data_IF_311232116834
#
_entry.id   IF_311232116834
#
_cell.length_a   1.000
_cell.length_b   1.000
_cell.length_c   1.000
_cell.angle_alpha   90.00
_cell.angle_beta   90.00
_cell.angle_gamma   90.00
#
_symmetry.space_group_name_H-M   'P 1'
#
loop_
_entity.id
_entity.type
_entity.pdbx_description
1 polymer ?
#
# COMPACT_ATOMS: atom_id res chain seq x y z
N UNK A 1 27.45 -8.90 0.41
CA UNK A 1 26.25 -8.27 0.30
C UNK A 1 26.22 -7.16 -0.92
N UNK A 2 25.91 -7.45 -2.07
CA UNK A 2 25.85 -6.89 -3.26
C UNK A 2 25.30 -5.19 -3.37
N UNK A 3 26.13 -4.05 -3.57
CA UNK A 3 26.32 -2.69 -3.52
C UNK A 3 25.00 -2.39 -4.18
N UNK A 4 24.19 -2.69 -4.64
CA UNK A 4 22.73 -2.76 -5.25
C UNK A 4 21.57 -2.81 -3.79
N UNK A 5 22.19 -4.23 -3.48
CA UNK A 5 20.95 -4.37 -2.18
C UNK A 5 21.02 -3.26 -1.14
N UNK A 6 22.47 -3.06 -0.89
CA UNK A 6 22.41 -1.55 -0.22
C UNK A 6 22.14 -0.46 -0.55
N UNK A 7 21.83 -0.10 -1.55
CA UNK A 7 21.54 1.15 -2.20
C UNK A 7 19.82 1.16 -2.53
N UNK A 8 19.33 0.12 -2.76
CA UNK A 8 17.70 -0.25 -2.30
C UNK A 8 17.26 -0.15 -1.03
N UNK A 9 17.87 -0.50 0.22
CA UNK A 9 17.65 -0.34 1.44
C UNK A 9 17.85 1.55 1.85
N UNK A 10 19.28 1.95 1.44
CA UNK A 10 19.58 2.89 1.32
C UNK A 10 18.16 4.24 1.29
N UNK A 11 17.63 4.25 -0.16
CA UNK A 11 17.14 4.91 -0.68
C UNK A 11 15.36 4.36 0.11
N UNK A 12 15.11 2.90 0.45
CA UNK A 12 13.92 3.20 1.35
C UNK A 12 13.89 4.11 2.31
N UNK A 13 15.01 3.62 3.09
CA UNK A 13 14.54 4.01 4.35
C UNK A 13 14.95 5.67 4.25
N UNK A 14 15.31 6.53 3.49
CA UNK A 14 15.61 7.89 3.09
C UNK A 14 14.19 8.52 2.68
N UNK A 15 13.43 7.58 1.74
CA UNK A 15 11.72 7.84 1.32
C UNK A 15 11.44 7.64 3.05
N UNK A 16 11.25 6.67 3.38
CA UNK A 16 10.18 6.32 4.72
C UNK A 16 10.31 7.97 5.66
N UNK A 17 11.46 7.84 6.14
CA UNK A 17 11.88 9.11 6.72
C UNK A 17 11.70 10.23 6.19
N UNK A 18 10.60 10.83 5.09
CA UNK A 18 10.50 11.81 4.72
C UNK A 18 9.28 12.44 5.04
N UNK A 19 9.20 13.20 6.01
CA UNK A 19 7.94 13.42 6.60
C UNK A 19 6.71 13.94 5.98
N UNK A 20 7.22 14.91 4.40
CA UNK A 20 7.26 15.76 4.03
C UNK A 20 7.10 15.56 2.68
N UNK A 21 6.28 15.93 1.31
CA UNK A 21 6.30 15.98 0.42
C UNK A 21 8.14 16.40 -0.47
N UNK A 22 8.12 17.92 -0.03
CA UNK A 22 9.19 18.52 -0.28
C UNK A 22 10.65 17.79 -0.07
N UNK A 23 10.76 17.20 1.31
CA UNK A 23 11.61 16.19 1.68
C UNK A 23 11.57 14.99 0.80
N UNK A 24 10.64 14.66 0.16
CA UNK A 24 10.73 13.47 -1.21
C UNK A 24 11.38 13.44 -2.24
N UNK A 25 11.02 14.82 -2.61
CA UNK A 25 11.83 15.41 -4.18
C UNK A 25 13.16 15.85 -3.92
N UNK A 26 13.46 16.15 -2.85
CA UNK A 26 14.92 16.35 -2.39
C UNK A 26 15.98 15.14 -2.37
N UNK A 27 15.47 14.11 -1.98
CA UNK A 27 15.50 12.58 -2.40
C UNK A 27 15.50 12.23 -3.71
N UNK A 28 14.56 12.44 -4.55
CA UNK A 28 14.32 12.04 -6.02
C UNK A 28 15.19 13.15 -6.81
N UNK A 29 15.82 14.15 -6.33
CA UNK A 29 16.97 14.89 -6.95
C UNK A 29 18.09 14.53 -6.36
N UNK A 30 18.45 13.94 -5.31
CA UNK A 30 19.64 13.09 -5.15
C UNK A 30 20.20 12.08 -5.79
N UNK A 31 19.44 11.63 -6.36
CA UNK A 31 18.91 10.19 -7.03
C UNK A 31 18.74 10.10 -8.62
N UNK A 32 19.69 11.65 -9.28
CA UNK A 32 18.70 11.60 -10.32
C UNK A 32 19.33 10.59 -11.92
N UNK A 33 20.27 9.62 -11.45
CA UNK A 33 20.08 8.24 -12.48
C UNK A 33 19.31 7.20 -12.09
N UNK A 34 18.50 7.40 -10.36
CA UNK A 34 17.44 6.18 -10.36
C UNK A 34 16.22 6.54 -11.09
N UNK A 35 15.75 8.11 -10.48
CA UNK A 35 14.77 8.64 -10.95
C UNK A 35 14.43 9.08 -12.32
N UNK A 36 15.40 8.26 -13.60
CA UNK A 36 14.86 8.99 -14.81
C UNK A 36 13.42 8.59 -15.21
N UNK A 37 13.07 9.17 -16.25
CA UNK A 37 11.95 9.39 -16.77
C UNK A 37 11.25 7.44 -16.80
N UNK A 38 12.23 6.63 -17.69
CA UNK A 38 12.36 5.04 -17.89
C UNK A 38 11.93 4.61 -16.87
N UNK A 39 12.26 4.94 -15.65
CA UNK A 39 11.89 4.14 -14.30
C UNK A 39 11.04 4.42 -13.69
N UNK A 40 9.81 4.50 -14.69
CA UNK A 40 8.30 5.49 -14.45
C UNK A 40 7.25 5.10 -14.88
N UNK A 41 6.82 4.16 -14.46
CA UNK A 41 5.59 3.19 -15.19
C UNK A 41 3.83 3.59 -14.95
N UNK A 42 3.20 3.51 -16.01
CA UNK A 42 2.07 4.18 -15.30
C UNK A 42 1.11 3.31 -14.61
N UNK A 43 0.73 4.01 -13.28
CA UNK A 43 -0.18 3.25 -12.35
C UNK A 43 -1.37 2.55 -13.19
N UNK A 44 -1.59 1.32 -12.80
CA UNK A 44 -2.77 0.43 -13.68
C UNK A 44 -2.73 0.12 -15.31
N UNK A 45 -1.39 0.25 -15.36
CA UNK A 45 -0.84 -0.39 -16.62
C UNK A 45 -1.11 0.75 -17.75
N UNK A 46 -1.89 1.92 -17.63
CA UNK A 46 -2.02 2.61 -18.98
C UNK A 46 -2.50 4.33 -18.03
N UNK A 47 -1.92 4.89 -18.49
CA UNK A 47 -1.82 7.01 -18.24
C UNK A 47 -3.23 7.14 -18.20
N UNK A 48 -4.17 6.42 -19.26
CA UNK A 48 -5.85 6.92 -19.00
C UNK A 48 -6.60 7.01 -17.62
N UNK A 49 -5.54 6.09 -16.93
CA UNK A 49 -6.55 5.75 -15.60
C UNK A 49 -6.43 6.73 -14.50
N UNK A 50 -6.09 7.57 -14.90
CA UNK A 50 -6.03 8.96 -14.43
C UNK A 50 -7.67 9.09 -13.67
N UNK A 51 -8.63 8.92 -14.65
CA UNK A 51 -10.21 9.18 -14.46
C UNK A 51 -10.43 8.16 -13.33
N UNK A 52 -10.58 6.75 -13.71
CA UNK A 52 -10.51 6.03 -12.92
C UNK A 52 -10.05 6.18 -11.09
N UNK A 53 -8.73 6.33 -10.69
CA UNK A 53 -8.09 6.70 -9.66
C UNK A 53 -8.76 8.17 -8.80
N UNK A 54 -9.41 9.44 -9.92
CA UNK A 54 -9.83 10.26 -8.77
C UNK A 54 -11.10 9.92 -9.17
N UNK A 55 -11.80 8.87 -9.60
CA UNK A 55 -13.35 8.61 -9.49
C UNK A 55 -13.81 7.54 -8.66
N UNK A 56 -12.38 6.90 -7.74
CA UNK A 56 -12.46 5.81 -6.40
C UNK A 56 -13.10 6.43 -5.26
N UNK A 57 -12.94 7.74 -5.02
CA UNK A 57 -13.50 8.44 -3.32
C UNK A 57 -13.23 9.72 -3.47
N UNK A 58 -14.23 10.35 -2.92
CA UNK A 58 -14.62 11.64 -2.66
C UNK A 58 -14.37 12.17 -1.60
N UNK A 59 -14.75 11.28 -0.30
CA UNK A 59 -14.05 11.53 1.11
C UNK A 59 -13.01 10.55 1.85
N UNK A 60 -12.19 12.02 2.17
CA UNK A 60 -10.58 11.62 2.89
C UNK A 60 -10.83 10.71 3.88
N UNK A 61 -11.89 10.81 4.73
CA UNK A 61 -12.17 10.07 6.17
C UNK A 61 -12.31 8.59 5.17
N UNK A 62 -13.04 8.06 3.78
CA UNK A 62 -13.30 6.83 3.52
C UNK A 62 -12.31 6.43 3.15
N UNK A 63 -11.16 7.26 2.37
CA UNK A 63 -9.77 6.90 2.02
C UNK A 63 -9.16 5.97 3.23
N UNK A 64 -9.16 7.01 4.04
CA UNK A 64 -8.13 6.23 5.16
C UNK A 64 -9.15 5.17 5.86
N UNK A 65 -10.33 5.15 6.11
CA UNK A 65 -11.04 3.54 6.46
C UNK A 65 -10.82 2.82 5.83
N UNK A 66 -10.73 2.83 4.47
CA UNK A 66 -10.72 1.84 3.62
C UNK A 66 -8.75 0.93 3.26
N UNK A 67 -8.08 2.06 3.78
CA UNK A 67 -6.67 1.27 3.88
C UNK A 67 -6.41 0.83 5.65
N UNK A 68 -7.10 1.17 6.19
CA UNK A 68 -7.37 0.43 7.60
C UNK A 68 -8.19 -1.26 7.34
N UNK A 69 -9.62 -0.64 6.33
CA UNK A 69 -9.74 -2.39 6.15
C UNK A 69 -9.16 -3.06 5.36
N UNK A 70 -7.90 -2.47 4.45
CA UNK A 70 -7.28 -3.70 4.13
C UNK A 70 -6.14 -4.43 4.51
N UNK A 71 -5.88 -3.43 5.96
CA UNK A 71 -4.95 -3.85 6.76
C UNK A 71 -5.55 -5.21 7.54
N UNK A 72 -6.66 -5.08 7.45
CA UNK A 72 -7.36 -5.76 8.73
C UNK A 72 -7.65 -7.15 7.78
N UNK A 73 -7.91 -6.91 6.71
CA UNK A 73 -7.96 -7.88 5.65
C UNK A 73 -6.53 -8.87 5.64
N UNK A 74 -5.41 -8.10 5.27
CA UNK A 74 -4.59 -8.41 4.83
C UNK A 74 -4.15 -9.40 6.50
N UNK A 75 -4.35 -9.55 7.50
CA UNK A 75 -4.04 -9.82 9.05
C UNK A 75 -4.98 -10.99 8.66
N UNK A 76 -6.46 -10.85 8.42
CA UNK A 76 -7.07 -12.12 8.70
C UNK A 76 -6.52 -13.12 7.42
N UNK A 77 -6.28 -12.76 6.43
CA UNK A 77 -5.62 -13.65 5.12
C UNK A 77 -4.15 -13.97 5.93
N UNK A 78 -3.18 -13.85 6.12
CA UNK A 78 -2.20 -14.11 6.99
C UNK A 78 -2.52 -15.15 7.95
N UNK A 79 -3.45 -14.57 8.87
CA UNK A 79 -3.90 -16.26 9.78
C UNK A 79 -4.29 -17.06 8.96
N UNK A 80 -4.67 -17.08 8.21
CA UNK A 80 -5.78 -18.30 6.81
C UNK A 80 -4.79 -18.93 6.14
N UNK A 81 -3.43 -18.64 5.43
CA UNK A 81 -2.39 -18.98 5.62
C UNK A 81 -1.37 -19.64 6.52
N UNK A 82 -1.35 -18.56 7.86
CA UNK A 82 -0.42 -19.86 9.10
C UNK A 82 -1.06 -20.47 8.88
N UNK A 83 -2.35 -20.86 8.83
CA UNK A 83 -3.35 -21.85 9.40
C UNK A 83 -2.82 -23.12 8.39
N UNK A 84 -2.17 -22.89 7.23
CA UNK A 84 -2.57 -23.87 5.95
C UNK A 84 -3.61 -24.20 4.88
N UNK A 85 -4.19 -23.08 5.11
CA UNK A 85 -5.50 -22.40 4.54
C UNK A 85 -5.25 -21.88 3.24
N UNK A 86 -5.62 -22.40 2.17
CA UNK A 86 -5.77 -21.56 0.90
C UNK A 86 -7.05 -20.38 1.06
N UNK A 87 -6.84 -19.00 1.06
CA UNK A 87 -8.30 -18.27 1.15
C UNK A 87 -9.05 -18.09 0.30
N UNK A 88 -8.56 -19.11 -1.07
CA UNK A 88 -9.72 -18.69 -1.87
C UNK A 88 -10.35 -20.21 -1.95
N UNK A 89 -9.75 -20.93 -1.17
CA UNK A 89 -10.26 -22.56 -1.11
C UNK A 89 -11.63 -22.94 -0.45
N UNK A 90 -12.47 -24.06 -0.73
CA UNK A 90 -13.90 -24.09 0.53
C UNK A 90 -13.40 -24.25 1.78
N UNK A 91 -11.94 -24.50 2.66
CA UNK A 91 -11.69 -24.95 3.63
C UNK A 91 -11.53 -22.93 4.45
N UNK A 92 -11.40 -21.94 3.68
CA UNK A 92 -11.26 -20.89 4.21
C UNK A 92 -12.95 -20.62 5.01
N UNK A 93 -12.37 -19.56 6.20
CA UNK A 93 -14.02 -19.40 6.32
C UNK A 93 -14.71 -18.38 6.01
N UNK A 94 -16.03 -18.27 5.61
CA UNK A 94 -17.06 -17.79 4.85
C UNK A 94 -17.52 -16.50 4.59
N UNK A 95 -16.99 -16.07 6.13
CA UNK A 95 -17.72 -14.97 6.31
C UNK A 95 -16.46 -14.07 7.67
N UNK A 96 -16.23 -12.89 7.49
CA UNK A 96 -15.59 -11.91 8.65
C UNK A 96 -15.14 -12.96 10.40
N UNK A 97 -16.94 -13.34 10.62
CA UNK A 97 -16.89 -13.17 11.81
C UNK A 97 -16.47 -14.82 11.89
N UNK A 98 -16.52 -15.55 11.19
CA UNK A 98 -15.88 -17.25 11.21
C UNK A 98 -14.56 -16.74 11.18
N UNK A 99 -13.70 -15.83 10.36
CA UNK A 99 -12.51 -15.62 10.47
C UNK A 99 -11.50 -15.49 11.35
N UNK A 100 -12.46 -14.08 12.50
CA UNK A 100 -12.20 -14.21 13.45
C UNK A 100 -12.61 -15.08 14.45
N UNK A 101 -13.52 -15.70 14.79
CA UNK A 101 -13.84 -16.87 15.79
C UNK A 101 -12.33 -17.97 15.27
N UNK A 102 -11.92 -18.47 14.26
CA UNK A 102 -10.97 -19.43 13.99
C UNK A 102 -9.75 -18.82 14.10
N UNK A 103 -9.50 -17.95 13.93
CA UNK A 103 -8.15 -17.34 13.89
C UNK A 103 -7.71 -16.30 15.26
N UNK A 104 -8.95 -15.94 15.80
CA UNK A 104 -8.68 -14.70 17.16
C UNK A 104 -9.58 -15.63 17.97
N UNK A 105 -9.06 -16.28 18.74
CA UNK A 105 -10.13 -16.95 19.85
C UNK A 105 -10.35 -15.98 21.11
N UNK A 106 -9.41 -15.13 20.93
CA UNK A 106 -9.29 -14.37 22.41
C UNK A 106 -10.11 -12.86 22.05
N UNK A 107 -10.89 -12.75 20.72
CA UNK A 107 -11.10 -11.33 20.16
C UNK A 107 -12.06 -10.87 21.14
N UNK A 108 -12.79 -11.17 21.95
CA UNK A 108 -13.77 -10.92 22.81
C UNK A 108 -13.21 -10.46 24.33
N UNK A 109 -11.97 -10.25 24.60
CA UNK A 109 -10.97 -9.75 25.62
C UNK A 109 -10.45 -8.51 24.80
N UNK A 110 -10.67 -8.09 23.67
CA UNK A 110 -10.67 -6.84 22.83
C UNK A 110 -10.35 -5.64 23.71
N UNK A 111 -11.46 -5.62 24.14
CA UNK A 111 -11.59 -4.23 25.10
C UNK A 111 -10.74 -4.34 26.25
N UNK A 112 -10.29 -5.35 26.69
CA UNK A 112 -9.30 -5.35 27.60
C UNK A 112 -8.02 -4.39 27.06
N UNK A 113 -7.31 -3.81 27.93
CA UNK A 113 -6.03 -2.92 27.58
C UNK A 113 -5.15 -3.60 27.22
N UNK A 114 -4.88 -4.85 27.77
CA UNK A 114 -3.84 -5.70 27.54
C UNK A 114 -3.85 -6.47 26.22
N UNK A 115 -4.86 -6.53 25.86
CA UNK A 115 -4.95 -7.33 24.44
C UNK A 115 -5.44 -6.15 23.59
N UNK A 116 -6.03 -5.45 23.53
CA UNK A 116 -6.49 -4.30 23.06
C UNK A 116 -4.88 -3.73 22.35
N UNK A 117 -3.25 -3.60 23.23
CA UNK A 117 -2.45 -3.24 22.96
C UNK A 117 -1.89 -3.81 22.10
N UNK A 118 -1.97 -4.99 22.41
CA UNK A 118 -0.80 -6.20 21.62
C UNK A 118 -1.46 -6.31 19.88
N UNK A 119 -2.96 -6.09 19.94
CA UNK A 119 -4.11 -5.70 18.34
C UNK A 119 -3.35 -4.46 17.98
N UNK A 120 -3.13 -3.37 18.65
CA UNK A 120 -2.57 -2.09 17.92
C UNK A 120 -1.28 -2.19 17.38
N UNK A 121 -0.38 -3.18 18.18
CA UNK A 121 0.63 -3.58 17.71
C UNK A 121 1.04 -4.14 15.87
N UNK A 122 -0.20 -4.92 15.57
CA UNK A 122 -0.49 -5.94 14.19
C UNK A 122 -1.10 -4.26 13.19
N UNK A 123 -1.48 -3.38 13.47
CA UNK A 123 -2.15 -2.24 12.57
C UNK A 123 -1.88 -0.92 13.21
N UNK A 124 -1.16 0.15 12.78
CA UNK A 124 -0.74 1.15 13.36
C UNK A 124 -1.20 2.48 12.28
N UNK A 125 -1.86 3.55 12.75
CA UNK A 125 -2.03 4.61 12.14
C UNK A 125 -1.08 6.12 12.70
N UNK A 126 0.09 5.96 12.42
CA UNK A 126 0.89 7.05 13.03
C UNK A 126 1.16 8.37 11.61
N UNK A 127 1.04 9.65 12.56
CA UNK A 127 1.09 10.66 11.79
C UNK A 127 2.60 11.48 11.84
N UNK A 128 3.04 11.69 11.21
CA UNK A 128 4.44 11.37 11.43
C UNK A 128 4.75 13.03 9.83
N UNK A 129 5.78 14.28 10.73
CA UNK A 129 6.22 15.53 10.06
C UNK A 129 5.11 16.52 10.74
N UNK A 130 5.48 17.99 10.55
CA UNK A 130 5.19 19.00 10.92
C UNK A 130 3.34 19.32 10.65
N UNK A 131 3.16 20.11 12.25
CA UNK A 131 1.00 20.19 11.89
C UNK A 131 1.05 20.88 10.57
N UNK A 132 0.17 20.28 10.15
CA UNK A 132 -0.36 20.55 9.09
C UNK A 132 -0.09 20.50 7.63
N UNK A 133 1.39 19.93 7.98
CA UNK A 133 2.41 18.90 6.41
C UNK A 133 2.52 17.94 7.43
N UNK A 134 1.54 16.78 7.51
CA UNK A 134 1.94 15.83 7.75
C UNK A 134 1.73 14.54 6.97
N UNK A 135 2.24 13.41 7.01
CA UNK A 135 2.32 12.40 6.17
C UNK A 135 1.92 11.01 7.18
N UNK A 136 0.95 10.44 6.34
CA UNK A 136 0.11 9.50 7.44
C UNK A 136 0.49 8.10 6.88
N UNK A 137 1.62 7.46 8.11
CA UNK A 137 1.64 6.20 7.82
C UNK A 137 0.86 5.20 7.84
N UNK A 138 0.80 4.23 7.69
CA UNK A 138 -0.42 2.80 7.72
C UNK A 138 0.68 1.60 7.66
N UNK A 139 0.53 1.05 8.61
CA UNK A 139 1.36 0.19 8.87
C UNK A 139 0.50 -1.31 9.09
N UNK A 140 0.44 -2.32 8.60
CA UNK A 140 -0.15 -3.71 8.81
C UNK A 140 1.10 -4.87 9.12
N UNK A 141 1.04 -5.94 10.14
CA UNK A 141 1.77 -6.96 10.48
C UNK A 141 1.17 -7.81 9.41
N UNK A 142 0.10 -8.04 8.11
CA UNK A 142 -0.53 -8.69 7.45
C UNK A 142 0.38 -9.86 6.72
N UNK A 143 -0.41 -9.96 5.75
CA UNK A 143 -0.11 -11.45 4.84
C UNK A 143 1.28 -10.51 4.03
N UNK A 144 1.27 -9.21 3.75
CA UNK A 144 2.35 -8.68 2.69
C UNK A 144 2.20 -9.29 1.69
N UNK A 145 2.97 -8.51 0.30
CA UNK A 145 3.35 -9.36 -0.64
C UNK A 145 4.64 -8.70 -1.26
N UNK A 146 5.01 -10.00 -2.32
CA UNK A 146 6.14 -10.14 -3.06
C UNK A 146 6.36 -8.61 -4.06
N UNK A 147 7.45 -8.11 -3.67
CA UNK A 147 7.84 -7.15 -4.75
C UNK A 147 7.16 -7.41 -6.35
N UNK A 148 7.87 -8.89 -6.77
CA UNK A 148 7.00 -8.80 -8.39
C UNK A 148 5.95 -9.25 -8.27
N UNK A 149 4.84 -9.24 -7.42
CA UNK A 149 3.45 -9.03 -7.55
C UNK A 149 2.59 -7.70 -7.79
N UNK A 150 3.35 -6.89 -6.78
CA UNK A 150 3.33 -5.19 -6.45
C UNK A 150 2.28 -4.69 -8.09
N UNK A 151 2.77 -5.17 -9.32
CA UNK A 151 2.21 -4.54 -10.37
C UNK A 151 0.79 -5.33 -10.50
N UNK A 152 0.48 -6.49 -10.33
CA UNK A 152 -0.95 -7.48 -10.29
C UNK A 152 -2.09 -7.12 -9.07
N UNK A 153 -1.27 -6.36 -8.12
CA UNK A 153 -1.96 -6.12 -6.64
C UNK A 153 -1.94 -4.73 -6.64
N UNK A 154 -1.26 -3.83 -5.97
CA UNK A 154 -1.08 -2.69 -5.09
C UNK A 154 -1.02 -1.54 -6.06
N UNK A 155 -0.69 -2.35 -7.25
CA UNK A 155 -0.69 -1.04 -8.46
C UNK A 155 -1.37 -1.48 -9.92
N UNK A 156 -2.01 -2.25 -9.81
CA UNK A 156 -3.21 -2.76 -10.53
C UNK A 156 -4.69 -1.77 -10.08
N UNK A 157 -5.52 -1.58 -10.91
CA UNK A 157 -6.94 -0.71 -10.96
C UNK A 157 -7.38 -1.74 -11.96
N UNK A 158 -8.77 -1.34 -10.84
CA UNK A 158 -9.86 -2.36 -11.48
C UNK A 158 -9.95 -4.19 -10.87
N UNK A 159 -8.83 -4.55 -10.60
CA UNK A 159 -8.80 -5.92 -10.50
C UNK A 159 -9.46 -6.77 -9.39
N UNK A 160 -10.02 -7.80 -9.92
CA UNK A 160 -10.55 -8.25 -8.72
C UNK A 160 -10.25 -9.47 -7.73
N UNK A 161 -8.52 -8.96 -7.25
CA UNK A 161 -7.53 -9.40 -6.90
C UNK A 161 -8.31 -10.30 -5.43
N UNK A 162 -9.32 -9.98 -5.04
CA UNK A 162 -9.78 -10.45 -3.83
C UNK A 162 -11.24 -11.30 -3.78
N UNK A 163 -11.93 -10.85 -4.94
CA UNK A 163 -13.24 -11.47 -4.98
C UNK A 163 -13.62 -12.83 -4.87
N UNK A 164 -12.63 -13.75 -4.76
CA UNK A 164 -13.05 -15.31 -4.38
C UNK A 164 -12.81 -15.49 -2.59
N UNK A 165 -11.71 -14.33 -2.22
CA UNK A 165 -11.59 -14.34 -0.81
C UNK A 165 -12.81 -13.70 0.26
N UNK A 166 -13.51 -14.92 0.63
CA UNK A 166 -14.90 -14.77 0.87
C UNK A 166 -15.16 -14.11 2.75
N UNK A 167 -14.09 -14.35 3.25
CA UNK A 167 -14.30 -13.33 4.31
C UNK A 167 -13.43 -12.22 4.64
N UNK A 168 -13.11 -11.55 3.51
CA UNK A 168 -12.07 -10.10 3.51
C UNK A 168 -13.28 -8.97 2.63
N UNK A 169 -12.91 -7.84 3.16
CA UNK A 169 -14.25 -6.24 2.70
C UNK A 169 -13.71 -5.82 1.55
N UNK A 170 -12.48 -5.23 1.43
CA UNK A 170 -11.73 -5.20 0.43
C UNK A 170 -11.65 -5.87 -1.05
N UNK A 171 -12.76 -6.06 -1.67
CA UNK A 171 -12.61 -7.09 -2.74
C UNK A 171 -12.45 -6.71 -4.30
N UNK A 172 -12.80 -5.48 -4.62
CA UNK A 172 -12.14 -5.03 -5.90
C UNK A 172 -11.32 -3.91 -6.16
N UNK A 173 -10.01 -4.28 -4.64
CA UNK A 173 -8.79 -3.68 -5.35
C UNK A 173 -8.75 -1.95 -5.74
N UNK A 174 -10.01 -1.59 -5.46
CA UNK A 174 -10.20 -0.09 -5.75
C UNK A 174 -10.33 0.83 -5.03
N UNK A 175 -10.01 0.94 -3.54
CA UNK A 175 -9.72 2.24 -3.02
C UNK A 175 -8.33 2.13 -2.36
N UNK A 176 -7.22 1.11 -2.60
CA UNK A 176 -5.92 1.39 -2.25
C UNK A 176 -5.57 2.90 -3.13
N UNK A 177 -5.53 3.05 -4.74
CA UNK A 177 -5.28 4.40 -5.08
C UNK A 177 -6.55 5.32 -4.85
N UNK A 178 -7.34 5.29 -4.60
CA UNK A 178 -8.09 6.56 -3.76
C UNK A 178 -7.88 7.57 -2.70
N UNK A 179 -6.81 6.94 -2.21
CA UNK A 179 -6.47 7.70 -1.23
C UNK A 179 -5.23 8.81 -1.76
N UNK A 180 -4.83 8.93 -3.03
CA UNK A 180 -3.74 9.26 -3.84
C UNK A 180 -4.37 11.07 -3.88
N UNK A 181 -5.29 10.76 -4.30
CA UNK A 181 -6.50 12.45 -4.46
C UNK A 181 -5.99 13.19 -3.34
N UNK A 182 -5.78 12.75 -2.35
CA UNK A 182 -5.99 13.52 -0.82
C UNK A 182 -4.51 13.74 -0.41
N UNK A 183 -3.20 13.18 -0.87
CA UNK A 183 -1.89 13.15 -0.91
C UNK A 183 -1.61 14.19 -1.36
N UNK A 184 -1.03 15.67 -0.15
CA UNK A 184 -0.05 16.84 -0.68
C UNK A 184 -0.77 17.50 -2.21
N UNK A 185 0.41 18.12 -3.01
CA UNK A 185 0.27 18.76 -4.21
C UNK A 185 0.56 17.59 -5.26
N UNK A 186 1.72 16.57 -5.31
CA UNK A 186 2.45 15.80 -5.62
C UNK A 186 1.58 14.96 -5.97
N UNK A 187 1.19 14.40 -5.10
CA UNK A 187 0.45 12.37 -4.89
C UNK A 187 1.23 11.55 -4.86
N UNK A 188 2.19 12.15 -3.44
CA UNK A 188 2.80 10.47 -3.31
C UNK A 188 2.25 9.81 -2.51
N UNK A 189 2.85 8.91 -2.67
CA UNK A 189 2.71 7.41 -2.13
C UNK A 189 3.37 6.39 -1.63
N UNK A 190 4.05 5.87 -0.93
CA UNK A 190 5.43 5.39 -0.45
C UNK A 190 4.40 3.89 -0.61
N UNK A 191 4.70 2.92 -1.10
CA UNK A 191 4.32 1.46 -0.37
C UNK A 191 5.67 0.65 -0.67
N UNK A 192 5.22 -0.11 0.67
CA UNK A 192 6.65 -1.04 0.85
C UNK A 192 6.05 -2.29 1.04
N UNK A 193 6.00 -3.49 1.26
CA UNK A 193 5.87 -4.47 1.45
C UNK A 193 6.90 -5.80 1.52
N UNK A 194 6.63 -6.40 2.50
CA UNK A 194 7.40 -8.11 2.68
C UNK A 194 6.12 -9.23 2.90
N UNK A 195 6.04 -10.55 2.27
CA UNK A 195 5.45 -11.32 2.63
C UNK A 195 5.80 -12.05 3.72
N UNK A 196 5.06 -12.22 4.72
CA UNK A 196 4.63 -12.85 5.65
C UNK A 196 5.87 -14.17 6.20
N UNK A 197 6.10 -15.32 5.15
CA UNK A 197 6.70 -16.25 5.28
C UNK A 197 8.17 -16.12 5.36
N UNK A 198 8.47 -14.79 5.00
CA UNK A 198 10.00 -14.48 5.57
C UNK A 198 10.60 -15.11 4.05
N UNK A 199 10.14 -15.18 3.55
CA UNK A 199 10.91 -15.67 1.76
C UNK A 199 10.67 -14.77 1.17
N UNK A 200 12.03 -14.01 0.56
CA UNK A 200 12.34 -12.95 -0.17
C UNK A 200 12.44 -11.61 0.73
N UNK A 201 12.61 -10.56 0.16
CA UNK A 201 12.88 -9.01 0.53
C UNK A 201 11.75 -8.54 0.52
N UNK A 202 11.88 -7.26 1.43
CA UNK A 202 11.35 -5.86 1.37
C UNK A 202 11.30 -5.82 0.47
N UNK A 203 10.26 -4.90 -0.79
CA UNK A 203 10.17 -3.94 -1.94
C UNK A 203 9.34 -2.52 -1.70
N UNK A 204 9.41 -1.66 -2.09
CA UNK A 204 8.85 -0.64 -2.12
C UNK A 204 8.53 -0.26 -3.62
N UNK A 205 8.23 0.75 -3.40
CA UNK A 205 7.45 1.76 -4.76
C UNK A 205 7.01 2.88 -4.65
N UNK A 206 7.40 3.75 -5.15
CA UNK A 206 6.87 5.38 -4.80
C UNK A 206 5.95 5.66 -6.38
N UNK A 207 4.88 5.86 -5.75
CA UNK A 207 3.48 6.68 -6.60
C UNK A 207 3.59 7.92 -6.43
N UNK A 208 3.62 8.90 -7.78
CA UNK A 208 3.32 10.39 -7.83
C UNK A 208 2.13 10.93 -8.71
N UNK A 209 1.57 12.27 -8.96
CA UNK A 209 1.27 12.31 -9.96
C UNK A 209 2.14 13.36 -10.86
N UNK A 210 2.14 12.91 -12.33
CA UNK A 210 3.15 13.72 -12.87
C UNK A 210 1.73 14.65 -13.58
N UNK A 211 2.21 15.66 -14.09
CA UNK A 211 1.56 17.10 -14.41
C UNK A 211 1.36 17.37 -15.70
N UNK A 212 0.67 17.78 -16.07
CA UNK A 212 0.57 18.24 -17.68
C UNK A 212 1.98 18.85 -18.65
N UNK A 213 3.19 18.33 -18.88
CA UNK A 213 4.29 19.00 -19.37
C UNK A 213 4.96 18.80 -18.76
N UNK A 214 5.44 17.85 -17.80
CA UNK A 214 6.77 17.78 -17.11
C UNK A 214 7.68 16.38 -16.93
N UNK A 215 6.97 15.77 -18.36
CA UNK A 215 7.33 14.29 -18.70
C UNK A 215 8.87 15.02 -19.81
N UNK A 216 10.07 14.08 -20.09
CA UNK A 216 10.48 14.31 -20.64
C UNK A 216 9.64 14.23 -22.82
N UNK A 217 8.57 12.79 -22.85
CA UNK A 217 7.81 12.94 -23.58
C UNK A 217 6.71 13.93 -23.56
N UNK A 218 6.39 15.61 -23.58
CA UNK A 218 5.19 16.20 -23.06
C UNK A 218 3.87 16.00 -23.31
N UNK A 219 3.54 15.43 -22.18
CA UNK A 219 1.98 14.57 -22.17
C UNK A 219 0.63 16.09 -22.05
N UNK A 220 -0.33 15.67 -22.84
CA UNK A 220 -1.40 16.96 -22.72
C UNK A 220 -2.19 16.46 -21.43
N UNK A 221 -2.49 15.53 -20.68
CA UNK A 221 -3.22 15.41 -19.48
C UNK A 221 -1.97 14.81 -18.69
N UNK A 222 -2.80 15.06 -17.40
CA UNK A 222 -2.24 14.43 -16.06
C UNK A 222 -2.43 12.79 -15.95
N UNK A 223 -1.44 12.63 -15.26
CA UNK A 223 -1.50 10.87 -15.00
C UNK A 223 -1.05 10.65 -13.74
N UNK A 224 -0.92 9.32 -13.16
CA UNK A 224 -0.59 8.93 -12.12
C UNK A 224 0.45 7.62 -12.69
N UNK A 225 1.62 7.54 -11.76
CA UNK A 225 2.72 6.32 -12.54
C UNK A 225 3.77 6.25 -10.85
N UNK A 226 4.40 5.19 -10.76
CA UNK A 226 4.94 4.40 -9.95
C UNK A 226 6.01 4.28 -10.50
N UNK A 227 7.57 4.36 -9.29
CA UNK A 227 8.68 4.25 -9.38
C UNK A 227 8.95 2.64 -9.35
N UNK A 228 9.50 2.00 -10.95
CA UNK A 228 10.11 0.80 -10.41
C UNK A 228 11.75 0.82 -10.14
N UNK A 229 12.20 0.01 -9.24
CA UNK A 229 13.53 0.15 -8.69
C UNK A 229 14.37 -1.58 -9.41
#
# INVERSE_FOLDING_TARGET
MDSSQNISVTLFNELFNAPTEDAVDEIISKYPTLFTDDNWYPLGGDEKMFGIVRGQQSNPIAALVEKVTNSIDAILTKKCLEAGIDPESSEAPRKMEEAIHKFFPEHKNWDLQQFRRKQAEEIQIVADGPPRNTSVIIYDNGEGQRPEDFENTFLSLVRGNKINIHFVQGKYNMGGSGALVFCGRKRYQLIASKRFDNRGKLGFTLIRQRKIGSSSDPKRFSYFEYFRN
#
